data_IF_474647812782
#
_entry.id   IF_474647812782
#
_cell.length_a   1.000
_cell.length_b   1.000
_cell.length_c   1.000
_cell.angle_alpha   90.00
_cell.angle_beta   90.00
_cell.angle_gamma   90.00
#
_symmetry.space_group_name_H-M   'P 1'
#
loop_
_entity.id
_entity.type
_entity.pdbx_description
1 polymer ?
#
# COMPACT_ATOMS: atom_id res chain seq x y z
N UNK A 1 -9.97 -4.12 7.22
CA UNK A 1 -9.68 -5.55 6.22
C UNK A 1 -8.85 -5.31 5.71
N UNK A 2 -7.95 -6.98 5.46
CA UNK A 2 -6.81 -6.61 4.74
C UNK A 2 -6.25 -6.43 3.50
N UNK A 3 -5.10 -6.05 2.87
CA UNK A 3 -5.61 -6.33 1.31
C UNK A 3 -5.38 -7.43 0.79
N UNK A 4 -4.97 -8.34 1.35
CA UNK A 4 -5.07 -9.53 1.36
C UNK A 4 -6.75 -10.60 1.01
N UNK A 5 -7.28 -9.91 2.34
CA UNK A 5 -8.71 -10.30 2.14
C UNK A 5 -9.77 -9.76 1.29
N UNK A 6 -9.21 -8.51 0.19
CA UNK A 6 -9.77 -8.03 -0.71
C UNK A 6 -9.35 -8.60 -2.23
N UNK A 7 -8.21 -9.18 -2.10
CA UNK A 7 -7.83 -10.09 -3.44
C UNK A 7 -8.61 -11.45 -2.96
N UNK A 8 -8.64 -12.29 -2.03
CA UNK A 8 -9.67 -13.33 -1.87
C UNK A 8 -10.85 -13.30 -1.83
N UNK A 9 -11.45 -11.87 -2.01
CA UNK A 9 -12.56 -11.84 -2.17
C UNK A 9 -13.21 -11.29 -3.59
N UNK A 10 -12.18 -10.82 -4.25
CA UNK A 10 -11.98 -10.68 -6.38
C UNK A 10 -11.99 -12.60 -6.35
N UNK A 11 -11.41 -13.21 -5.88
CA UNK A 11 -10.92 -14.36 -6.32
C UNK A 11 -12.48 -15.57 -6.08
N UNK A 12 -12.72 -15.11 -5.02
CA UNK A 12 -14.34 -15.68 -4.86
C UNK A 12 -15.43 -15.33 -6.10
N UNK A 13 -15.31 -13.67 -5.99
CA UNK A 13 -16.13 -13.10 -7.04
C UNK A 13 -16.10 -13.74 -8.45
N UNK A 14 -14.88 -14.60 -8.99
CA UNK A 14 -14.77 -14.95 -10.02
C UNK A 14 -14.63 -16.77 -9.97
N UNK A 15 -14.42 -17.38 -8.66
CA UNK A 15 -14.96 -18.82 -8.82
C UNK A 15 -16.27 -19.03 -8.71
N UNK A 16 -17.20 -18.49 -7.97
CA UNK A 16 -18.68 -18.42 -7.67
C UNK A 16 -19.30 -18.02 -9.13
N UNK A 17 -18.69 -17.01 -10.00
CA UNK A 17 -19.57 -16.74 -11.21
C UNK A 17 -19.15 -18.01 -12.60
N UNK A 18 -17.82 -18.49 -12.42
CA UNK A 18 -17.61 -19.67 -13.51
C UNK A 18 -18.28 -21.27 -12.66
N UNK A 19 -18.69 -20.75 -11.82
CA UNK A 19 -19.54 -21.89 -10.88
C UNK A 19 -21.06 -22.01 -10.53
N UNK A 20 -21.57 -20.70 -11.29
CA UNK A 20 -22.85 -20.75 -11.28
C UNK A 20 -23.29 -21.12 -12.08
N UNK A 21 -24.72 -22.16 -11.48
CA UNK A 21 -25.63 -23.07 -12.48
C UNK A 21 -26.01 -22.49 -13.41
N UNK A 22 -26.00 -23.30 -14.32
CA UNK A 22 -26.37 -23.01 -15.65
C UNK A 22 -25.55 -22.12 -16.38
N UNK A 23 -24.16 -21.71 -16.26
CA UNK A 23 -23.33 -21.49 -17.05
C UNK A 23 -22.36 -22.33 -17.76
N UNK A 24 -21.95 -23.47 -17.23
CA UNK A 24 -21.70 -25.04 -17.94
C UNK A 24 -22.91 -25.55 -17.60
N UNK A 25 -23.78 -26.12 -18.99
CA UNK A 25 -25.08 -26.98 -18.37
C UNK A 25 -24.37 -28.20 -18.25
N UNK A 26 -22.70 -28.81 -18.65
CA UNK A 26 -22.25 -30.27 -18.38
C UNK A 26 -21.43 -30.16 -16.96
N UNK A 27 -22.09 -29.16 -16.00
CA UNK A 27 -21.70 -29.73 -14.73
C UNK A 27 -22.83 -29.78 -13.82
N UNK A 28 -22.81 -30.96 -13.04
CA UNK A 28 -23.33 -31.35 -11.69
C UNK A 28 -23.51 -30.25 -10.72
N UNK A 29 -24.52 -30.13 -9.97
CA UNK A 29 -24.35 -29.29 -8.72
C UNK A 29 -23.31 -30.30 -7.82
N UNK A 30 -22.17 -29.17 -7.19
CA UNK A 30 -21.42 -29.45 -6.81
C UNK A 30 -20.04 -29.59 -7.19
N UNK A 31 -19.81 -29.66 -8.74
CA UNK A 31 -18.45 -29.62 -9.52
C UNK A 31 -18.00 -28.76 -9.55
N UNK A 32 -16.63 -28.37 -9.64
CA UNK A 32 -15.73 -27.52 -10.10
C UNK A 32 -15.72 -26.47 -11.04
N UNK A 33 -16.23 -25.62 -11.03
CA UNK A 33 -16.46 -24.58 -12.38
C UNK A 33 -14.60 -24.30 -12.79
N UNK A 34 -14.88 -23.18 -13.87
CA UNK A 34 -13.63 -23.21 -14.71
C UNK A 34 -12.72 -22.56 -13.70
N UNK A 35 -12.44 -21.75 -12.46
CA UNK A 35 -12.18 -21.53 -11.84
C UNK A 35 -12.31 -22.06 -10.34
N UNK A 36 -11.70 -22.64 -10.08
CA UNK A 36 -11.68 -23.90 -8.61
C UNK A 36 -10.71 -23.59 -7.52
N UNK A 37 -10.62 -23.53 -6.38
CA UNK A 37 -10.23 -23.74 -5.48
C UNK A 37 -9.06 -25.17 -4.98
N UNK A 38 -8.04 -25.18 -5.37
CA UNK A 38 -7.17 -25.97 -5.42
C UNK A 38 -7.05 -27.14 -6.24
N UNK A 39 -8.12 -27.01 -7.24
CA UNK A 39 -8.94 -28.07 -8.13
C UNK A 39 -10.22 -28.59 -7.69
N UNK A 40 -10.90 -28.14 -6.27
CA UNK A 40 -11.70 -28.54 -6.07
C UNK A 40 -12.92 -27.51 -6.40
N UNK A 41 -14.37 -27.39 -6.11
CA UNK A 41 -15.42 -26.54 -6.03
C UNK A 41 -15.03 -25.64 -4.42
N UNK A 42 -15.20 -24.67 -4.43
CA UNK A 42 -15.22 -23.74 -3.49
C UNK A 42 -16.09 -23.88 -2.56
N UNK A 43 -15.69 -24.04 -1.32
CA UNK A 43 -16.23 -23.76 0.33
C UNK A 43 -16.72 -22.46 0.28
N UNK A 44 -17.79 -22.04 0.72
CA UNK A 44 -18.12 -20.05 1.02
C UNK A 44 -17.47 -20.33 2.58
N UNK A 45 -17.04 -21.27 3.34
CA UNK A 45 -16.55 -20.94 4.76
C UNK A 45 -15.21 -20.55 4.75
N UNK A 46 -14.55 -21.31 3.55
CA UNK A 46 -12.85 -21.08 3.40
C UNK A 46 -12.51 -20.20 2.60
N UNK A 47 -12.79 -19.17 3.03
CA UNK A 47 -12.92 -17.84 1.85
C UNK A 47 -11.37 -17.34 1.62
N UNK A 48 -10.74 -17.26 3.28
CA UNK A 48 -10.00 -16.76 3.81
C UNK A 48 -8.31 -17.32 2.73
N UNK A 49 -7.40 -17.04 2.21
CA UNK A 49 -6.58 -16.90 1.20
C UNK A 49 -6.83 -17.93 0.15
N UNK A 50 -8.05 -17.71 -0.05
CA UNK A 50 -8.50 -18.48 -1.59
C UNK A 50 -7.82 -17.99 -3.00
N UNK A 51 -7.23 -16.53 -2.53
CA UNK A 51 -6.33 -16.24 -3.91
C UNK A 51 -5.08 -16.16 -4.38
N UNK A 52 -4.56 -17.01 -2.98
CA UNK A 52 -3.68 -18.06 -3.18
C UNK A 52 -4.04 -19.27 -3.71
N UNK A 53 -5.37 -19.97 -3.71
CA UNK A 53 -5.23 -21.13 -4.07
C UNK A 53 -6.24 -20.95 -5.56
N UNK A 54 -6.41 -20.21 -5.86
CA UNK A 54 -7.03 -20.24 -6.97
C UNK A 54 -6.57 -20.42 -8.53
N UNK A 55 -6.90 -22.08 -9.02
CA UNK A 55 -6.66 -22.59 -10.19
C UNK A 55 -7.63 -22.33 -10.66
N UNK A 56 -6.83 -23.25 -12.55
CA UNK A 56 -7.95 -23.17 -13.74
C UNK A 56 -8.14 -25.01 -13.47
N UNK A 57 -9.24 -25.06 -13.73
CA UNK A 57 -9.92 -26.79 -13.79
C UNK A 57 -9.03 -27.12 -14.61
N UNK A 58 -8.66 -28.26 -14.41
CA UNK A 58 -7.07 -28.84 -15.07
C UNK A 58 -8.52 -29.79 -16.47
N UNK A 59 -9.35 -30.06 -15.94
CA UNK A 59 -9.99 -30.37 -16.92
C UNK A 59 -9.80 -30.10 -18.44
N UNK A 60 -9.44 -28.45 -18.84
CA UNK A 60 -9.32 -27.26 -19.33
C UNK A 60 -7.74 -27.26 -19.57
N UNK A 61 -7.33 -27.76 -19.13
CA UNK A 61 -5.50 -27.63 -19.26
C UNK A 61 -4.89 -28.59 -20.13
N UNK A 62 -4.30 -29.08 -21.27
CA UNK A 62 -3.51 -29.65 -21.56
C UNK A 62 -2.36 -29.96 -21.13
N UNK A 63 -2.04 -29.05 -20.31
CA UNK A 63 -0.49 -29.80 -19.77
C UNK A 63 -0.86 -29.95 -18.24
N UNK A 64 -1.83 -30.26 -17.50
CA UNK A 64 -2.88 -31.05 -16.96
C UNK A 64 -3.19 -32.21 -17.15
N UNK A 65 -3.10 -32.71 -18.80
CA UNK A 65 -3.78 -33.85 -19.11
C UNK A 65 -5.41 -33.54 -19.51
N UNK A 66 -5.95 -32.23 -19.31
CA UNK A 66 -7.08 -31.93 -19.79
C UNK A 66 -7.04 -31.57 -21.54
N UNK A 67 -8.02 -30.86 -21.94
CA UNK A 67 -8.34 -30.44 -23.15
C UNK A 67 -9.26 -29.25 -23.43
N UNK A 68 -8.63 -28.54 -24.31
CA UNK A 68 -8.75 -27.57 -24.52
C UNK A 68 -10.46 -26.80 -25.24
N UNK A 69 -10.81 -27.91 -26.03
CA UNK A 69 -12.19 -28.31 -26.42
C UNK A 69 -13.78 -28.13 -25.38
N UNK A 70 -13.38 -28.44 -23.78
CA UNK A 70 -14.11 -28.50 -22.72
C UNK A 70 -13.96 -26.76 -22.43
N UNK A 71 -13.28 -25.76 -22.95
CA UNK A 71 -13.64 -24.80 -22.60
C UNK A 71 -14.73 -23.77 -23.80
N UNK A 72 -15.07 -24.83 -25.12
CA UNK A 72 -16.19 -24.59 -25.73
C UNK A 72 -17.94 -25.18 -25.66
N UNK A 73 -17.51 -26.56 -25.40
CA UNK A 73 -18.12 -27.79 -24.82
C UNK A 73 -18.62 -28.10 -23.79
N UNK A 74 -17.48 -27.89 -22.79
CA UNK A 74 -18.31 -27.89 -21.21
C UNK A 74 -16.99 -28.63 -20.44
N UNK A 75 -16.76 -28.31 -19.34
CA UNK A 75 -15.72 -28.91 -18.54
C UNK A 75 -15.81 -30.58 -18.03
N UNK A 76 -17.59 -31.06 -18.21
CA UNK A 76 -18.13 -32.35 -18.19
C UNK A 76 -18.28 -32.50 -19.75
N UNK A 77 -17.90 -32.38 -20.73
CA UNK A 77 -18.05 -32.75 -21.99
C UNK A 77 -16.58 -33.95 -21.99
N UNK A 78 -17.49 -35.34 -22.59
CA UNK A 78 -16.65 -36.27 -23.36
C UNK A 78 -15.84 -36.26 -24.55
N UNK A 79 -16.81 -35.61 -25.49
CA UNK A 79 -16.29 -35.88 -26.66
C UNK A 79 -15.81 -34.09 -27.18
N UNK A 80 -15.52 -34.20 -28.21
CA UNK A 80 -15.63 -32.77 -28.88
C UNK A 80 -16.75 -32.22 -29.73
N UNK A 81 -17.21 -31.17 -29.49
CA UNK A 81 -18.68 -30.80 -30.14
C UNK A 81 -18.14 -30.13 -31.24
N UNK A 82 -19.53 -29.37 -32.47
CA UNK A 82 -18.95 -28.62 -33.60
C UNK A 82 -18.03 -27.69 -33.20
N UNK A 83 -17.11 -27.24 -33.91
CA UNK A 83 -16.04 -26.23 -33.90
C UNK A 83 -17.15 -25.11 -34.10
N UNK A 84 -18.32 -24.97 -34.47
CA UNK A 84 -18.67 -23.50 -34.68
C UNK A 84 -19.39 -23.09 -33.11
N UNK A 85 -19.74 -24.26 -32.45
CA UNK A 85 -20.49 -23.86 -31.42
C UNK A 85 -19.94 -23.04 -30.35
N UNK A 86 -20.43 -21.79 -30.33
CA UNK A 86 -19.91 -20.13 -29.27
C UNK A 86 -20.75 -20.29 -28.19
N UNK A 87 -21.58 -21.22 -27.64
CA UNK A 87 -22.71 -20.81 -26.63
C UNK A 87 -21.89 -20.86 -25.14
N UNK A 88 -21.38 -21.80 -25.15
CA UNK A 88 -20.63 -22.02 -23.48
C UNK A 88 -19.50 -20.40 -23.52
N UNK A 89 -18.74 -20.26 -24.62
CA UNK A 89 -17.84 -18.83 -24.41
C UNK A 89 -18.48 -17.77 -24.51
N UNK A 90 -19.77 -17.51 -25.22
CA UNK A 90 -20.84 -16.62 -24.97
C UNK A 90 -21.16 -16.47 -23.31
N UNK A 91 -21.69 -17.59 -23.15
CA UNK A 91 -22.42 -17.38 -21.33
C UNK A 91 -21.02 -17.27 -20.77
N UNK A 92 -19.92 -17.92 -20.93
CA UNK A 92 -19.04 -17.60 -20.01
C UNK A 92 -18.50 -15.90 -19.93
N UNK A 93 -18.87 -14.95 -21.53
CA UNK A 93 -18.31 -13.76 -21.62
C UNK A 93 -19.27 -13.11 -20.61
N UNK A 94 -20.65 -13.00 -21.09
CA UNK A 94 -21.89 -13.01 -20.32
C UNK A 94 -21.85 -12.97 -18.28
N UNK A 95 -21.24 -13.37 -18.47
CA UNK A 95 -21.55 -14.08 -16.88
C UNK A 95 -19.73 -13.25 -16.12
N UNK A 96 -18.63 -12.76 -17.25
CA UNK A 96 -17.44 -12.59 -16.42
C UNK A 96 -18.32 -10.64 -16.72
N UNK A 97 -18.93 -10.50 -18.01
CA UNK A 97 -19.33 -8.86 -17.86
C UNK A 97 -20.35 -8.42 -16.55
N UNK A 98 -21.56 -9.22 -16.61
CA UNK A 98 -22.94 -8.72 -15.97
C UNK A 98 -22.07 -8.84 -14.53
N UNK A 99 -22.99 -7.97 -14.11
CA UNK A 99 -23.30 -7.47 -12.43
C UNK A 99 -24.19 -8.12 -11.89
N UNK A 100 -23.30 -8.99 -10.71
CA UNK A 100 -24.18 -9.22 -9.78
C UNK A 100 -23.98 -8.83 -7.88
N UNK A 101 -24.49 -9.45 -7.46
CA UNK A 101 -24.62 -8.74 -5.84
C UNK A 101 -22.98 -9.47 -5.46
N UNK A 102 -22.44 -8.88 -4.72
CA UNK A 102 -21.10 -9.07 -3.76
C UNK A 102 -21.43 -9.69 -3.01
N UNK A 103 -20.87 -11.17 -3.14
CA UNK A 103 -20.82 -12.39 -1.70
C UNK A 103 -20.07 -11.77 -0.15
N UNK A 104 -19.13 -11.85 -0.91
CA UNK A 104 -17.90 -11.24 0.18
C UNK A 104 -18.09 -9.55 0.88
N UNK A 105 -17.71 -9.59 2.32
CA UNK A 105 -17.73 -8.21 2.57
C UNK A 105 -16.74 -7.38 3.22
N UNK A 106 -16.34 -7.78 2.11
CA UNK A 106 -14.47 -7.00 1.72
C UNK A 106 -15.11 -5.96 0.57
N UNK A 107 -16.08 -5.67 0.38
CA UNK A 107 -16.37 -4.53 -0.59
C UNK A 107 -18.38 -3.72 -0.10
N UNK A 108 -17.99 -2.78 -0.37
CA UNK A 108 -19.85 -2.15 0.46
C UNK A 108 -20.54 -3.04 -0.28
N UNK A 109 -21.84 -3.35 0.45
CA UNK A 109 -22.73 -4.49 -0.37
C UNK A 109 -23.32 -3.49 -1.46
N UNK A 110 -23.53 -4.38 -2.59
CA UNK A 110 -23.88 -3.44 -4.09
C UNK A 110 -23.63 -4.91 -5.10
N UNK A 111 -24.08 -4.65 -6.09
CA UNK A 111 -23.76 -5.17 -7.05
C UNK A 111 -22.73 -4.57 -8.02
N UNK A 112 -21.99 -5.40 -8.88
CA UNK A 112 -20.94 -5.32 -9.19
C UNK A 112 -20.24 -6.36 -10.37
N UNK A 113 -19.85 -5.64 -11.67
CA UNK A 113 -18.74 -6.95 -12.87
C UNK A 113 -17.43 -6.96 -11.80
N UNK A 114 -17.14 -8.22 -12.56
CA UNK A 114 -15.68 -7.94 -12.22
C UNK A 114 -14.62 -7.40 -12.77
N UNK A 115 -15.25 -6.72 -14.11
CA UNK A 115 -13.83 -5.47 -13.91
C UNK A 115 -14.01 -4.38 -13.43
N UNK A 116 -15.29 -3.91 -12.89
CA UNK A 116 -15.93 -3.00 -11.38
C UNK A 116 -14.73 -3.51 -10.38
N UNK A 117 -15.21 -4.46 -10.21
CA UNK A 117 -14.79 -4.78 -8.68
C UNK A 117 -13.16 -4.94 -8.32
N UNK A 118 -12.71 -5.35 -9.97
CA UNK A 118 -10.74 -5.59 -9.81
C UNK A 118 -10.76 -3.77 -9.70
N UNK A 119 -11.11 -3.00 -10.48
CA UNK A 119 -10.87 -1.56 -10.36
C UNK A 119 -11.12 -1.03 -9.20
N UNK A 120 -12.26 -1.74 -8.40
CA UNK A 120 -12.44 -0.75 -6.72
C UNK A 120 -10.89 -1.24 -6.32
N UNK A 121 -10.42 -2.78 -6.18
CA UNK A 121 -9.23 -2.88 -5.45
C UNK A 121 -8.18 -1.61 -6.18
N UNK A 122 -7.75 -1.79 -7.68
CA UNK A 122 -7.18 -1.17 -7.81
C UNK A 122 -6.80 0.47 -7.22
N UNK A 123 -8.23 1.06 -7.60
CA UNK A 123 -8.67 2.34 -6.85
C UNK A 123 -7.86 2.49 -4.98
N UNK A 124 -8.20 1.64 -4.75
CA UNK A 124 -7.81 1.37 -2.92
C UNK A 124 -6.58 1.25 -3.06
N UNK A 125 -5.73 0.61 -3.34
CA UNK A 125 -4.13 0.71 -3.66
C UNK A 125 -3.88 1.91 -4.24
N UNK A 126 -4.42 2.60 -5.22
CA UNK A 126 -3.60 4.00 -5.94
C UNK A 126 -3.86 4.89 -4.76
N UNK A 127 -5.23 4.91 -3.83
CA UNK A 127 -5.56 5.54 -2.81
C UNK A 127 -4.82 6.01 -1.42
N UNK A 128 -4.65 4.34 -1.17
CA UNK A 128 -3.36 3.99 0.05
C UNK A 128 -2.31 4.26 -0.28
N UNK A 129 -1.39 4.22 -1.75
CA UNK A 129 -0.10 4.75 -2.50
C UNK A 129 -0.15 6.58 -2.13
N UNK A 130 -1.43 7.14 -2.41
CA UNK A 130 -1.21 8.32 -2.28
C UNK A 130 -1.07 8.70 -0.96
N UNK A 131 -1.74 8.05 0.04
CA UNK A 131 -1.92 8.82 1.60
C UNK A 131 -0.71 8.27 2.22
N UNK A 132 -0.18 7.16 2.18
CA UNK A 132 1.60 7.13 2.42
C UNK A 132 2.76 7.87 1.79
N UNK A 133 2.05 8.52 0.63
CA UNK A 133 3.36 9.28 0.08
C UNK A 133 3.01 10.77 0.80
N UNK A 134 1.83 10.98 0.90
CA UNK A 134 2.02 12.27 1.60
C UNK A 134 1.94 12.20 3.17
N UNK A 135 2.57 11.10 4.16
CA UNK A 135 2.67 11.30 5.03
C UNK A 135 3.95 10.74 5.08
N UNK A 136 4.87 10.15 4.31
CA UNK A 136 6.21 10.20 4.01
C UNK A 136 6.67 11.54 3.81
N UNK A 137 6.40 12.81 2.92
CA UNK A 137 6.45 13.84 2.61
C UNK A 137 6.39 14.72 3.99
N UNK A 138 5.62 14.28 4.67
CA UNK A 138 5.50 15.45 5.70
C UNK A 138 6.09 14.80 6.99
N UNK A 139 6.69 13.54 7.45
CA UNK A 139 7.49 12.95 8.13
C UNK A 139 8.82 13.66 7.69
N UNK A 140 8.73 13.61 6.24
CA UNK A 140 10.66 14.31 6.15
C UNK A 140 10.36 15.43 6.26
N UNK A 141 9.32 16.56 5.98
CA UNK A 141 9.64 18.36 5.74
C UNK A 141 9.72 18.54 7.58
N UNK A 142 9.06 17.16 8.10
CA UNK A 142 9.45 17.52 10.01
C UNK A 142 10.35 17.26 10.20
N UNK A 143 11.52 16.23 9.66
CA UNK A 143 12.26 15.52 9.91
C UNK A 143 13.71 17.25 9.82
N UNK A 144 13.27 17.79 8.49
CA UNK A 144 14.05 19.15 7.92
C UNK A 144 14.05 19.87 9.29
N UNK A 145 12.69 19.65 9.14
CA UNK A 145 12.41 21.11 10.39
C UNK A 145 12.77 21.12 11.70
N UNK A 146 12.94 19.63 12.17
CA UNK A 146 13.90 20.01 13.59
C UNK A 146 15.80 19.76 13.18
N UNK A 147 15.72 19.21 12.27
CA UNK A 147 17.20 19.36 11.80
C UNK A 147 17.49 20.90 12.13
N UNK A 148 16.84 21.58 11.34
CA UNK A 148 17.06 23.01 11.29
C UNK A 148 17.00 23.92 12.40
N UNK A 149 16.20 23.30 13.35
CA UNK A 149 15.75 24.11 14.73
C UNK A 149 17.00 23.27 15.39
N UNK A 150 17.27 22.05 15.67
CA UNK A 150 18.58 21.49 16.40
C UNK A 150 19.89 21.99 16.10
N UNK A 151 20.44 22.78 14.50
CA UNK A 151 21.23 23.61 14.48
C UNK A 151 20.99 24.81 14.97
N UNK A 152 20.17 25.42 14.73
CA UNK A 152 20.40 26.67 15.19
C UNK A 152 20.21 26.75 16.45
N UNK A 153 19.80 25.67 17.76
CA UNK A 153 19.75 25.79 19.46
C UNK A 153 21.60 24.82 19.41
N UNK A 154 22.46 24.98 18.40
CA UNK A 154 23.31 24.73 18.29
C UNK A 154 24.92 25.79 18.44
N UNK A 155 24.18 26.39 19.76
CA UNK A 155 24.98 27.71 20.34
C UNK A 155 26.53 27.02 19.99
N UNK A 156 27.34 27.20 19.55
CA UNK A 156 28.92 27.41 19.20
C UNK A 156 29.24 28.23 20.76
N UNK A 157 29.51 26.75 22.18
CA UNK A 157 29.57 27.33 23.06
C UNK A 157 31.17 27.67 23.38
N UNK A 158 32.00 27.35 22.19
CA UNK A 158 33.30 28.01 21.93
C UNK A 158 33.36 29.33 21.68
N UNK A 159 32.52 29.56 20.59
CA UNK A 159 32.37 31.01 20.25
C UNK A 159 32.12 31.79 21.60
N UNK A 160 30.75 31.82 21.77
CA UNK A 160 30.27 32.22 23.00
C UNK A 160 31.28 32.43 24.65
N UNK A 161 31.93 31.37 24.58
CA UNK A 161 33.46 31.19 25.49
C UNK A 161 33.96 32.41 25.19
N UNK A 162 34.40 32.43 23.99
CA UNK A 162 35.52 33.30 23.19
C UNK A 162 34.93 34.84 23.40
N UNK A 163 33.79 34.55 23.20
CA UNK A 163 33.46 36.23 23.25
C UNK A 163 33.17 36.72 24.57
N UNK A 164 32.85 36.13 25.77
CA UNK A 164 32.79 36.27 26.99
C UNK A 164 34.26 36.62 27.24
N UNK A 165 35.52 35.79 27.26
CA UNK A 165 36.95 35.59 27.70
C UNK A 165 37.35 37.36 26.89
N UNK A 166 36.98 37.89 25.78
CA UNK A 166 37.41 38.71 25.45
C UNK A 166 36.57 40.03 25.69
N UNK A 167 35.18 39.97 26.45
CA UNK A 167 34.60 40.84 27.49
C UNK A 167 35.58 41.24 28.65
N UNK A 168 35.72 40.00 29.26
CA UNK A 168 36.23 39.68 30.63
C UNK A 168 37.79 40.91 30.61
N UNK A 169 38.70 40.21 29.33
CA UNK A 169 40.05 40.59 29.44
C UNK A 169 39.70 42.49 29.28
N UNK A 170 38.78 42.78 28.41
CA UNK A 170 38.88 43.77 27.73
C UNK A 170 38.09 44.92 29.30
N UNK A 171 37.51 44.33 30.08
CA UNK A 171 36.97 45.09 31.44
C UNK A 171 38.22 44.80 32.54
N UNK A 172 39.19 43.78 32.25
CA UNK A 172 40.34 43.98 33.43
C UNK A 172 41.60 44.71 32.86
N UNK A 173 41.44 45.22 31.58
CA UNK A 173 42.07 46.13 30.96
C UNK A 173 41.77 47.62 31.11
N UNK A 174 40.31 47.87 30.70
CA UNK A 174 39.65 49.14 31.11
C UNK A 174 40.02 49.42 32.70
N UNK A 175 39.89 48.63 33.73
CA UNK A 175 40.07 48.43 35.03
C UNK A 175 41.83 49.29 35.10
N UNK A 176 42.86 48.34 34.51
CA UNK A 176 44.29 48.78 34.88
C UNK A 176 44.37 50.07 34.20
N UNK A 177 43.20 50.68 33.24
CA UNK A 177 43.52 52.17 32.62
C UNK A 177 42.96 53.29 33.92
N UNK A 178 41.91 53.04 34.13
CA UNK A 178 41.47 53.90 35.87
C UNK A 178 42.81 54.14 36.24
N UNK A 179 42.85 52.84 36.86
CA UNK A 179 43.66 52.66 38.14
C UNK A 179 45.36 53.15 37.68
N UNK A 180 45.80 53.21 36.86
CA UNK A 180 46.79 54.09 35.97
C UNK A 180 46.86 55.70 35.79
N UNK A 181 45.52 55.91 35.65
CA UNK A 181 45.08 57.38 35.71
C UNK A 181 45.06 57.86 37.04
N UNK A 182 44.72 57.18 37.88
CA UNK A 182 44.32 57.03 39.19
C UNK A 182 45.75 57.54 39.95
N UNK A 183 46.66 56.74 40.04
CA UNK A 183 47.91 56.83 40.22
C UNK A 183 48.87 57.83 39.57
N UNK A 184 48.73 58.40 38.07
CA UNK A 184 49.05 59.51 37.49
C UNK A 184 48.56 61.26 38.08
N UNK A 185 47.27 61.03 38.57
CA UNK A 185 46.25 62.05 39.26
C UNK A 185 47.13 62.06 40.73
N UNK A 186 47.30 61.18 41.18
CA UNK A 186 47.92 61.46 42.81
C UNK A 186 49.41 61.49 42.64
N UNK A 187 49.76 61.48 42.09
CA UNK A 187 51.38 61.80 41.07
C UNK A 187 51.38 63.28 41.19
N UNK A 188 50.61 63.72 40.44
CA UNK A 188 50.63 65.28 40.12
C UNK A 188 50.36 65.83 41.26
N UNK A 189 49.01 65.37 41.96
CA UNK A 189 49.13 66.31 43.08
C UNK A 189 49.88 66.30 44.26
N UNK A 190 50.61 65.32 44.15
CA UNK A 190 51.97 65.20 45.30
C UNK A 190 53.14 65.75 44.97
N UNK A 191 53.16 66.25 43.44
CA UNK A 191 54.00 66.96 43.21
C UNK A 191 53.77 68.93 43.23
N UNK A 192 52.59 69.01 43.41
CA UNK A 192 51.89 69.72 43.26
C UNK A 192 52.40 70.53 45.11
N UNK A 193 52.54 70.04 45.76
CA UNK A 193 52.88 70.60 46.84
C UNK A 193 54.53 70.75 47.47
#
# INVERSE_FOLDING_TARGET
MSAQGKLDAVARDLVERFASAGVDPTLMPGDPGLFTDAGAAFDPLNEAGLAGRLSLNAAADPAQGGAIFRLRDGLGALTEGPPGNGTLLTALHSTLTGTRPLSSTGFSAGTRSFATLTSDILSDVSAKRLSAQSEQTFAAAKLTALGDLEAQNGIDTDREMQELLVIEKNYAANAKVIQAVADMIDTLIRLGR
#
